data_IF_304374456053
#
_entry.id   IF_304374456053
#
_cell.length_a   1.000
_cell.length_b   1.000
_cell.length_c   1.000
_cell.angle_alpha   90.00
_cell.angle_beta   90.00
_cell.angle_gamma   90.00
#
_symmetry.space_group_name_H-M   'P 1'
#
loop_
_entity.id
_entity.type
_entity.pdbx_description
1 polymer ?
#
# COMPACT_ATOMS: atom_id res chain seq x y z
N UNK A 1 8.20 -21.60 -9.46
CA UNK A 1 9.12 -21.14 -8.35
C UNK A 1 8.16 -19.72 -8.18
N UNK A 2 7.73 -19.98 -6.70
CA UNK A 2 7.03 -18.72 -5.97
C UNK A 2 8.22 -17.42 -6.58
N UNK A 3 7.58 -16.00 -6.85
CA UNK A 3 8.52 -15.05 -6.73
C UNK A 3 9.04 -14.73 -4.95
N UNK A 4 10.23 -14.12 -4.76
CA UNK A 4 10.04 -14.12 -3.30
C UNK A 4 9.67 -12.41 -3.00
N UNK A 5 9.30 -12.47 -1.75
CA UNK A 5 8.24 -11.23 -1.44
C UNK A 5 8.93 -10.27 -1.09
N UNK A 6 9.25 -8.65 -1.92
CA UNK A 6 9.26 -8.29 -1.29
C UNK A 6 8.82 -6.71 -0.76
N UNK A 7 9.58 -5.96 0.47
CA UNK A 7 8.44 -4.61 1.51
C UNK A 7 8.53 -3.54 -0.07
N UNK A 8 7.33 -3.13 0.39
CA UNK A 8 7.04 -1.75 -0.42
C UNK A 8 6.68 -0.86 0.31
N UNK A 9 6.54 0.46 -0.04
CA UNK A 9 6.14 1.63 0.69
C UNK A 9 4.88 2.26 -0.41
N UNK A 10 3.61 1.84 -0.42
CA UNK A 10 2.24 2.31 -1.27
C UNK A 10 1.47 3.75 -0.75
N UNK A 11 1.79 4.52 -1.42
CA UNK A 11 1.50 6.05 -0.74
C UNK A 11 -0.27 6.41 -1.85
N UNK A 12 -1.05 6.20 -1.00
CA UNK A 12 -2.25 6.31 -1.66
C UNK A 12 -2.53 7.83 -1.79
N UNK A 13 -3.61 8.39 -2.69
CA UNK A 13 -4.30 9.38 -2.94
C UNK A 13 -5.44 8.99 -2.42
N UNK A 14 -5.99 9.74 -1.59
CA UNK A 14 -7.30 9.68 -1.31
C UNK A 14 -8.54 11.39 -1.05
N UNK A 15 -9.59 11.66 -0.97
CA UNK A 15 -9.96 12.64 -0.46
C UNK A 15 -9.62 12.95 0.39
N UNK A 16 -9.80 12.80 1.57
CA UNK A 16 -8.79 12.89 3.11
C UNK A 16 -7.63 13.35 2.78
N UNK A 17 -6.70 12.88 1.71
CA UNK A 17 -5.34 13.39 2.04
C UNK A 17 -4.49 11.93 1.70
N UNK A 18 -3.56 12.29 2.28
CA UNK A 18 -2.37 11.35 1.70
C UNK A 18 -2.21 9.90 2.76
N UNK A 19 -2.14 9.02 2.46
CA UNK A 19 -2.14 7.87 3.05
C UNK A 19 -0.81 6.63 2.56
N UNK A 20 0.42 6.67 3.80
CA UNK A 20 1.46 5.63 3.19
C UNK A 20 1.07 4.34 4.08
N UNK A 21 1.54 3.32 3.48
CA UNK A 21 0.74 2.17 3.31
C UNK A 21 2.26 0.87 3.53
N UNK A 22 2.62 0.49 4.42
CA UNK A 22 3.71 -0.35 3.93
C UNK A 22 3.40 -2.37 3.92
N UNK A 23 3.95 -2.75 2.23
CA UNK A 23 3.42 -4.45 2.63
C UNK A 23 4.64 -5.14 1.60
N UNK A 24 4.15 -6.48 1.98
CA UNK A 24 4.96 -7.42 1.12
C UNK A 24 4.31 -8.27 -0.18
N UNK A 25 4.92 -7.45 -1.13
CA UNK A 25 3.90 -8.18 -2.15
C UNK A 25 5.19 -8.85 -3.02
N UNK A 26 4.81 -9.66 -4.52
CA UNK A 26 6.13 -9.93 -5.51
C UNK A 26 6.49 -8.98 -6.66
N UNK A 27 5.27 -7.91 -6.50
CA UNK A 27 5.20 -6.75 -7.55
C UNK A 27 4.77 -5.89 -7.27
N UNK A 28 5.04 -4.27 -8.26
CA UNK A 28 4.47 -3.58 -7.71
C UNK A 28 2.84 -3.23 -7.53
N UNK A 29 2.34 -4.42 -8.81
CA UNK A 29 0.93 -4.61 -8.68
C UNK A 29 0.25 -5.12 -7.76
N UNK A 30 1.16 -6.00 -7.38
CA UNK A 30 0.35 -7.27 -6.23
C UNK A 30 0.55 -5.70 -4.64
N UNK A 31 1.63 -5.01 -4.43
CA UNK A 31 1.80 -3.92 -3.84
C UNK A 31 0.60 -3.35 -3.57
N UNK A 32 0.26 -2.66 -4.74
CA UNK A 32 -0.99 -2.11 -4.79
C UNK A 32 -2.48 -1.91 -4.53
N UNK A 33 -2.33 -3.50 -4.71
CA UNK A 33 -3.98 -3.97 -4.27
C UNK A 33 -3.28 -3.93 -3.03
N UNK A 34 -2.60 -4.83 -2.57
CA UNK A 34 -2.48 -5.28 -0.48
C UNK A 34 -2.66 -3.69 -0.08
N UNK A 35 -2.32 -2.59 -0.93
CA UNK A 35 -2.03 -1.36 -0.26
C UNK A 35 -3.58 -0.86 -0.42
N UNK A 36 -4.47 -1.02 -1.57
CA UNK A 36 -6.02 -0.37 -1.26
C UNK A 36 -6.95 -1.25 -0.53
N UNK A 37 -6.83 -2.60 -0.62
CA UNK A 37 -7.63 -3.96 0.58
C UNK A 37 -7.21 -3.27 1.65
N UNK A 38 -5.77 -3.17 2.32
CA UNK A 38 -5.51 -2.60 3.73
C UNK A 38 -6.59 -1.27 3.91
N UNK A 39 -6.41 -0.28 2.91
CA UNK A 39 -6.75 0.95 3.31
C UNK A 39 -8.77 0.63 3.23
N UNK A 40 -9.50 0.11 2.60
CA UNK A 40 -10.68 -0.14 2.59
C UNK A 40 -11.12 -0.97 3.85
N UNK A 41 -10.29 -2.06 3.61
CA UNK A 41 -10.45 -2.70 5.83
C UNK A 41 -10.33 -1.59 6.65
N UNK A 42 -10.00 -0.26 6.43
CA UNK A 42 -9.30 0.83 7.58
C UNK A 42 -11.44 1.59 7.61
N UNK A 43 -10.58 2.67 8.78
CA UNK A 43 -12.02 3.65 8.85
C UNK A 43 -12.34 4.52 7.70
N UNK A 44 -12.79 3.84 6.77
CA UNK A 44 -13.20 4.68 5.19
C UNK A 44 -14.69 4.29 4.99
N UNK A 45 -15.65 5.00 5.93
CA UNK A 45 -17.37 5.32 5.58
C UNK A 45 -16.82 5.31 4.29
N UNK A 46 -18.49 5.18 3.46
CA UNK A 46 -18.36 4.31 1.82
C UNK A 46 -17.80 5.24 0.64
N UNK A 47 -17.49 6.95 1.12
CA UNK A 47 -17.13 7.78 0.19
C UNK A 47 -15.82 7.94 -0.16
N UNK A 48 -14.56 6.77 0.34
CA UNK A 48 -13.27 6.92 0.46
C UNK A 48 -13.13 6.01 -0.76
N UNK A 49 -13.70 5.41 -1.99
CA UNK A 49 -13.77 4.27 -2.62
C UNK A 49 -12.96 4.64 -3.53
N UNK A 50 -12.09 6.15 -3.67
CA UNK A 50 -11.92 6.42 -5.09
C UNK A 50 -9.86 6.56 -4.58
N UNK A 51 -9.50 6.10 -3.56
CA UNK A 51 -8.07 5.94 -3.38
C UNK A 51 -7.27 5.39 -4.65
N UNK A 52 -6.49 6.34 -4.98
CA UNK A 52 -5.58 6.20 -6.24
C UNK A 52 -4.32 5.97 -5.87
N UNK A 53 -3.42 4.90 -6.50
CA UNK A 53 -2.62 4.93 -6.07
C UNK A 53 -1.04 6.10 -6.58
N UNK A 54 -0.60 6.87 -5.62
CA UNK A 54 0.04 8.43 -6.09
C UNK A 54 1.76 7.50 -6.09
N UNK A 55 2.17 6.78 -5.49
CA UNK A 55 3.77 5.94 -5.70
C UNK A 55 3.50 4.81 -4.96
N UNK A 56 4.21 3.79 -5.66
CA UNK A 56 5.07 2.48 -5.21
C UNK A 56 6.51 2.45 -5.22
N UNK A 57 6.85 2.26 -3.85
CA UNK A 57 8.41 2.31 -3.75
C UNK A 57 9.14 1.02 -3.16
N UNK A 58 9.83 0.19 -3.96
CA UNK A 58 10.20 -1.23 -3.51
C UNK A 58 11.59 -0.73 -2.20
N UNK A 59 11.88 -1.32 -1.41
CA UNK A 59 12.90 -1.43 -0.35
C UNK A 59 12.66 -0.09 0.64
N UNK A 60 11.81 0.93 0.54
CA UNK A 60 11.86 2.26 1.38
C UNK A 60 10.66 1.93 2.45
N UNK A 61 10.80 2.38 4.05
CA UNK A 61 11.81 2.48 4.16
C UNK A 61 13.09 1.61 4.72
N UNK A 62 14.26 1.72 4.63
CA UNK A 62 15.12 0.47 4.72
C UNK A 62 14.31 -0.52 6.13
N UNK A 63 14.18 0.09 6.71
CA UNK A 63 13.97 -0.26 8.11
C UNK A 63 12.68 0.01 8.51
N UNK A 64 12.01 -1.55 8.84
CA UNK A 64 10.74 -1.70 8.84
C UNK A 64 10.36 -1.37 10.35
N UNK A 65 9.30 -0.62 10.64
CA UNK A 65 8.78 0.09 11.98
C UNK A 65 7.88 -1.01 12.10
N UNK A 66 7.88 -2.34 12.71
CA UNK A 66 6.94 -3.57 12.86
C UNK A 66 6.84 -4.48 13.15
N UNK A 67 6.65 -5.23 14.55
CA UNK A 67 6.67 -6.81 14.73
C UNK A 67 5.89 -7.78 13.57
#
# INVERSE_FOLDING_TARGET
>A
MAKPLKKFTVVLNTDRGYYDFQVKAKDHHDAQIAAKENFGHGECDDEDWNASTAVVIVGWPEIWMGD
#
